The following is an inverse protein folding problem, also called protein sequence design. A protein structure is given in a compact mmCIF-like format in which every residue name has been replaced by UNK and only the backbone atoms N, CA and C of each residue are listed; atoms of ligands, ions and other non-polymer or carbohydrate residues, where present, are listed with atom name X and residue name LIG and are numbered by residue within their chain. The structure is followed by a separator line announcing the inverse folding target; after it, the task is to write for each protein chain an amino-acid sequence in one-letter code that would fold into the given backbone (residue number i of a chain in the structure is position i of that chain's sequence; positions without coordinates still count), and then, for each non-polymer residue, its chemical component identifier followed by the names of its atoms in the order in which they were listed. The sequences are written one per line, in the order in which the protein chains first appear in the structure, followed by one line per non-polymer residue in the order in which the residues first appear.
data_IF_288803612074
#
_entry.id   IF_288803612074
#
_cell.length_a   1.000
_cell.length_b   1.000
_cell.length_c   1.000
_cell.angle_alpha   90.00
_cell.angle_beta   90.00
_cell.angle_gamma   90.00
#
_symmetry.space_group_name_H-M   'P 1'
#
loop_
_entity.id
_entity.type
_entity.pdbx_description
1 polymer ?
#
# COMPACT_ATOMS: atom_id res chain seq x y z
N UNK A 1 -15.66 -19.03 -9.60
CA UNK A 1 -16.86 -17.95 -10.33
C UNK A 1 -17.33 -17.05 -9.06
N UNK A 2 -17.19 -17.06 -7.84
CA UNK A 2 -18.11 -15.90 -6.98
C UNK A 2 -16.91 -14.87 -6.41
N UNK A 3 -15.63 -15.23 -6.69
CA UNK A 3 -14.28 -14.51 -6.30
C UNK A 3 -14.56 -13.73 -7.52
N UNK A 4 -14.70 -13.69 -8.78
CA UNK A 4 -14.32 -13.14 -9.63
C UNK A 4 -15.53 -11.89 -10.07
N UNK A 5 -17.30 -12.19 -9.65
CA UNK A 5 -18.09 -11.33 -9.71
C UNK A 5 -17.51 -10.33 -8.23
N UNK A 6 -16.98 -10.70 -7.33
CA UNK A 6 -16.49 -9.58 -6.47
C UNK A 6 -15.74 -8.61 -6.92
N UNK A 7 -14.26 -9.04 -7.19
CA UNK A 7 -13.65 -8.22 -8.17
C UNK A 7 -13.92 -7.30 -8.94
N UNK A 8 -14.79 -7.88 -10.03
CA UNK A 8 -15.06 -7.01 -10.92
C UNK A 8 -16.41 -5.68 -10.15
N UNK A 9 -17.13 -6.47 -9.10
CA UNK A 9 -17.64 -5.40 -8.20
C UNK A 9 -16.76 -3.81 -7.65
N UNK A 10 -16.27 -5.37 -7.45
CA UNK A 10 -15.18 -3.75 -6.31
C UNK A 10 -14.69 -2.66 -7.43
N UNK A 11 -14.11 -3.33 -8.44
CA UNK A 11 -13.71 -2.03 -9.71
C UNK A 11 -14.79 -1.01 -9.96
N UNK A 12 -15.77 -1.68 -10.53
CA UNK A 12 -16.69 -0.80 -10.87
C UNK A 12 -17.53 0.23 -9.64
N UNK A 13 -17.05 -0.26 -8.11
CA UNK A 13 -17.12 0.98 -7.26
C UNK A 13 -15.93 2.05 -6.80
N UNK A 14 -15.11 1.39 -6.90
CA UNK A 14 -14.02 2.14 -6.76
C UNK A 14 -13.76 2.96 -8.27
N UNK A 15 -14.18 2.97 -9.23
CA UNK A 15 -14.40 3.45 -10.43
C UNK A 15 -15.50 4.75 -10.01
N UNK A 16 -16.54 4.39 -9.21
CA UNK A 16 -17.56 5.61 -8.98
C UNK A 16 -17.34 6.54 -7.79
N UNK A 17 -16.25 6.05 -7.30
CA UNK A 17 -16.35 6.61 -5.50
C UNK A 17 -14.58 6.93 -5.75
N UNK A 18 -13.35 6.77 -6.22
CA UNK A 18 -12.41 7.60 -6.69
C UNK A 18 -12.24 7.91 -7.80
N UNK A 19 -13.21 7.98 -8.77
CA UNK A 19 -12.97 8.53 -10.05
C UNK A 19 -11.54 8.03 -10.80
N UNK A 20 -11.15 8.83 -11.71
CA UNK A 20 -10.12 8.33 -12.29
C UNK A 20 -8.93 9.40 -12.63
N UNK A 21 -8.89 10.36 -11.36
CA UNK A 21 -7.59 11.23 -10.96
C UNK A 21 -6.88 10.82 -10.69
N UNK A 22 -5.94 11.89 -9.26
CA UNK A 22 -5.30 11.47 -8.71
C UNK A 22 -5.34 10.44 -7.50
N UNK A 23 -6.69 10.44 -6.67
CA UNK A 23 -6.89 9.80 -5.78
C UNK A 23 -7.33 8.30 -6.24
N UNK A 24 -7.59 7.91 -7.34
CA UNK A 24 -7.83 6.54 -8.20
C UNK A 24 -6.26 5.74 -8.02
N UNK A 25 -5.42 7.13 -8.33
CA UNK A 25 -3.96 6.83 -8.68
C UNK A 25 -3.01 6.97 -7.85
N UNK A 26 -3.03 6.74 -6.58
CA UNK A 26 -2.78 6.57 -5.35
C UNK A 26 -3.48 5.41 -4.70
N UNK A 27 -4.50 5.49 -4.76
CA UNK A 27 -5.29 3.84 -4.40
C UNK A 27 -4.31 3.04 -5.00
N UNK A 28 -4.36 2.75 -6.42
CA UNK A 28 -3.87 1.77 -7.02
C UNK A 28 -2.91 1.70 -7.21
N UNK A 29 -2.00 2.83 -6.95
CA UNK A 29 -0.39 2.46 -6.51
C UNK A 29 -0.32 1.65 -5.06
N UNK A 30 -1.25 2.01 -4.25
CA UNK A 30 -0.92 1.15 -2.72
C UNK A 30 -0.91 -0.18 -3.29
N UNK A 31 -2.21 -0.03 -3.93
CA UNK A 31 -2.62 -2.06 -4.43
C UNK A 31 -1.42 -2.19 -4.83
N UNK A 32 -0.95 -1.78 -5.80
CA UNK A 32 0.00 -2.67 -6.79
C UNK A 32 1.05 -2.73 -6.16
N UNK A 33 1.64 -2.19 -5.23
CA UNK A 33 2.40 -2.36 -3.85
C UNK A 33 2.13 -3.70 -2.90
N UNK A 34 0.88 -3.92 -2.45
CA UNK A 34 0.40 -5.15 -1.68
C UNK A 34 0.27 -6.08 -2.65
N UNK A 35 0.29 -6.22 -3.68
CA UNK A 35 0.18 -7.13 -4.84
C UNK A 35 1.39 -7.93 -5.15
N UNK A 36 2.36 -7.04 -5.16
CA UNK A 36 4.27 -7.08 -5.34
C UNK A 36 4.36 -7.57 -4.45
N UNK A 37 3.93 -7.08 -2.71
CA UNK A 37 4.52 -8.09 -1.84
C UNK A 37 3.96 -9.14 -1.39
N UNK A 38 2.27 -9.25 -1.63
CA UNK A 38 1.71 -11.21 -1.76
C UNK A 38 2.98 -12.03 -2.96
N UNK A 39 3.07 -11.56 -4.02
CA UNK A 39 3.53 -12.51 -4.75
C UNK A 39 5.16 -12.45 -4.06
N UNK A 40 5.87 -12.17 -3.44
CA UNK A 40 6.92 -12.41 -2.99
C UNK A 40 6.71 -13.76 -2.09
N UNK A 41 5.59 -13.13 -1.09
CA UNK A 41 5.27 -13.81 0.31
C UNK A 41 5.16 -15.48 -0.53
N UNK A 42 4.04 -15.22 -1.77
CA UNK A 42 3.64 -17.04 -2.34
C UNK A 42 4.86 -17.22 -2.84
N UNK A 43 5.59 -16.74 -3.07
CA UNK A 43 7.36 -17.60 -3.72
C UNK A 43 8.00 -17.89 -2.72
N UNK A 44 8.00 -17.74 -1.53
CA UNK A 44 9.09 -17.68 -0.46
C UNK A 44 8.67 -19.02 0.10
N UNK A 45 10.00 -20.05 0.23
CA UNK A 45 9.96 -21.32 0.56
C UNK A 45 9.95 -21.94 1.81
N UNK A 46 10.94 -20.97 2.18
CA UNK A 46 11.51 -21.13 4.28
C UNK A 46 10.08 -20.66 4.62
N UNK A 47 10.02 -21.82 5.47
CA UNK A 47 8.71 -21.49 6.11
C UNK A 47 9.03 -20.36 7.50
N UNK A 48 9.85 -20.38 7.94
CA UNK A 48 10.34 -19.65 9.03
C UNK A 48 10.28 -17.95 8.31
N UNK A 49 11.00 -17.93 7.64
CA UNK A 49 11.09 -16.49 6.16
C UNK A 49 9.32 -16.20 5.95
N UNK A 50 9.03 -17.18 6.11
CA UNK A 50 7.27 -16.45 5.11
C UNK A 50 6.60 -16.47 6.72
N UNK A 51 6.57 -17.30 7.74
CA UNK A 51 5.96 -16.94 8.46
C UNK A 51 6.36 -15.39 9.20
N UNK A 52 7.34 -14.80 9.13
CA UNK A 52 7.91 -13.82 9.40
C UNK A 52 7.07 -12.74 8.44
N UNK A 53 7.01 -12.75 7.24
CA UNK A 53 7.01 -12.16 6.32
C UNK A 53 5.31 -12.17 5.92
N UNK A 54 4.49 -12.89 6.49
CA UNK A 54 2.92 -12.95 6.50
C UNK A 54 2.53 -11.86 7.63
N UNK A 55 3.21 -11.84 8.61
CA UNK A 55 2.58 -10.80 9.62
C UNK A 55 3.17 -9.33 8.94
N UNK A 56 4.28 -9.31 8.57
CA UNK A 56 4.01 -8.21 7.43
C UNK A 56 3.26 -7.62 6.54
N UNK A 57 2.89 -8.83 5.83
CA UNK A 57 1.60 -8.74 5.21
C UNK A 57 -0.07 -8.47 5.44
N UNK A 58 -0.04 -8.89 6.39
CA UNK A 58 -1.15 -9.12 7.10
C UNK A 58 -1.36 -7.42 8.05
N UNK A 59 -0.59 -6.79 8.16
CA UNK A 59 -0.38 -5.40 8.51
C UNK A 59 -0.42 -4.38 7.65
N UNK A 60 0.30 -4.72 6.33
CA UNK A 60 0.42 -3.95 5.64
C UNK A 60 -1.26 -3.60 4.62
N UNK A 61 -1.80 -5.13 4.69
CA UNK A 61 -2.63 -5.25 4.15
C UNK A 61 -4.11 -4.65 4.54
N UNK A 62 -3.85 -4.52 6.18
CA UNK A 62 -4.66 -3.75 6.79
C UNK A 62 -5.37 -1.99 6.72
N UNK A 63 -3.95 -1.97 6.18
CA UNK A 63 -3.69 -0.39 5.41
C UNK A 63 -4.56 -0.16 4.56
N UNK A 64 -4.92 -0.91 3.33
CA UNK A 64 -5.51 -0.99 2.31
C UNK A 64 -6.66 0.11 2.31
N UNK A 65 -7.84 -0.84 3.48
CA UNK A 65 -8.98 -0.16 3.47
C UNK A 65 -9.43 1.45 4.24
N UNK A 66 -7.76 1.71 4.95
CA UNK A 66 -8.01 3.13 5.70
C UNK A 66 -7.89 4.03 3.73
N UNK A 67 -6.40 3.89 3.15
CA UNK A 67 -5.90 4.27 1.91
C UNK A 67 -7.19 4.27 1.36
N UNK A 68 -8.01 3.96 1.08
CA UNK A 68 -9.37 3.91 0.58
C UNK A 68 -10.11 4.99 0.72
N UNK A 69 -10.67 4.53 2.13
CA UNK A 69 -11.55 5.87 3.08
C UNK A 69 -10.34 7.51 2.68
N UNK A 70 -9.32 7.45 3.19
CA UNK A 70 -8.63 9.10 2.60
C UNK A 70 -9.18 9.26 0.99
N UNK A 71 -8.84 8.28 -0.03
CA UNK A 71 -8.77 8.84 -1.34
C UNK A 71 -10.52 8.80 -1.73
N UNK A 72 -11.52 8.31 -0.91
CA UNK A 72 -12.71 8.32 -0.88
C UNK A 72 -13.18 10.11 -0.55
N UNK A 73 -12.78 10.13 0.50
CA UNK A 73 -12.97 11.20 1.58
C UNK A 73 -12.26 12.92 0.31
N UNK A 74 -11.27 12.16 0.13
CA UNK A 74 -10.58 13.06 -0.53
C UNK A 74 -11.29 13.74 -2.18
N UNK A 75 -11.62 12.57 -2.56
CA UNK A 75 -12.22 12.33 -3.76
C UNK A 75 -13.62 13.26 -3.93
N UNK A 76 -14.58 13.02 -2.56
CA UNK A 76 -15.33 13.56 -2.80
C UNK A 76 -15.82 15.10 -2.33
N UNK A 77 -14.68 15.49 -1.63
CA UNK A 77 -14.40 16.82 -1.26
C UNK A 77 -13.31 17.78 -1.62
N UNK A 78 -12.28 17.37 -3.11
CA UNK A 78 -12.07 17.96 -4.03
C UNK A 78 -11.50 16.61 -5.51
N UNK A 79 -12.92 16.76 -5.99
CA UNK A 79 -12.94 15.90 -7.43
C UNK A 79 -11.29 15.90 -8.11
N UNK A 80 -10.97 15.13 -8.32
CA UNK A 80 -9.63 14.93 -9.81
C UNK A 80 -10.51 13.85 -10.90
N UNK A 81 -10.05 14.67 -12.09
CA UNK A 81 -9.90 13.77 -13.01
C UNK A 81 -8.67 13.29 -13.73
N UNK A 82 -7.95 13.86 -13.36
CA UNK A 82 -6.48 14.39 -14.55
C UNK A 82 -5.19 14.18 -13.25
N UNK A 83 -4.06 15.06 -13.88
CA UNK A 83 -3.21 14.92 -12.92
C UNK A 83 -2.97 15.99 -12.14
N UNK A 84 -3.89 16.85 -11.81
CA UNK A 84 -3.39 18.53 -11.05
C UNK A 84 -4.14 17.79 -9.51
N UNK A 85 -3.08 17.96 -8.76
CA UNK A 85 -3.52 17.79 -7.21
C UNK A 85 -4.29 18.79 -6.79
N UNK A 86 -5.62 19.18 -6.09
CA UNK A 86 -6.23 20.08 -5.45
C UNK A 86 -5.56 20.89 -4.04
N UNK A 87 -5.29 21.92 -4.72
CA UNK A 87 -3.88 22.46 -3.91
C UNK A 87 -4.62 22.06 -2.62
N UNK A 88 -5.44 22.79 -1.68
CA UNK A 88 -6.16 22.22 -0.32
C UNK A 88 -6.10 20.70 0.16
N UNK A 89 -5.40 19.92 -0.70
CA UNK A 89 -5.14 18.48 -0.64
C UNK A 89 -3.98 17.87 -0.76
N UNK A 90 -2.99 18.85 -1.02
CA UNK A 90 -1.38 18.68 -1.47
C UNK A 90 -0.76 17.92 -0.78
N UNK A 91 -0.90 17.70 0.79
CA UNK A 91 -0.69 17.23 1.94
C UNK A 91 -1.25 15.97 2.03
N UNK A 92 -2.29 15.41 1.68
CA UNK A 92 -2.88 14.41 1.96
C UNK A 92 -2.30 13.43 0.70
N UNK A 93 -2.11 13.89 -0.73
CA UNK A 93 -1.57 13.91 -1.59
C UNK A 93 0.07 13.45 -1.60
N UNK A 94 0.72 14.21 -0.90
CA UNK A 94 2.13 13.88 -0.90
C UNK A 94 2.52 12.75 0.40
N UNK A 95 1.82 12.49 1.25
CA UNK A 95 2.00 11.25 2.04
C UNK A 95 1.19 10.26 1.63
N UNK A 96 0.18 10.20 1.08
CA UNK A 96 -0.12 8.65 0.64
C UNK A 96 1.05 8.23 -1.24
N UNK A 97 1.60 9.29 -1.76
CA UNK A 97 2.43 9.02 -2.52
C UNK A 97 3.82 8.48 -1.84
N UNK A 98 4.04 8.62 -0.54
CA UNK A 98 5.60 8.23 0.07
C UNK A 98 4.69 7.33 0.63
N UNK A 99 3.68 6.90 0.96
CA UNK A 99 3.50 5.42 1.01
C UNK A 99 3.46 4.70 0.19
N UNK A 100 2.88 4.84 -1.26
CA UNK A 100 2.82 4.23 -1.97
C UNK A 100 4.28 3.50 -2.68
N UNK A 101 5.06 4.79 -2.12
CA UNK A 101 6.58 4.46 -2.74
C UNK A 101 7.11 3.88 -1.51
N UNK A 102 7.32 3.64 -0.53
CA UNK A 102 7.49 2.81 0.70
C UNK A 102 6.85 1.53 0.83
N UNK A 103 6.31 1.40 0.54
CA UNK A 103 5.32 0.24 0.18
C UNK A 103 6.08 -0.91 -0.97
N UNK A 104 6.70 -0.32 -1.93
CA UNK A 104 7.19 -0.76 -3.37
C UNK A 104 8.22 -1.08 -2.30
N UNK A 105 9.12 -0.11 -1.91
CA UNK A 105 10.64 -0.78 -1.58
C UNK A 105 9.93 -1.33 0.08
N UNK A 106 9.27 -1.68 0.12
CA UNK A 106 9.13 -2.66 1.47
C UNK A 106 9.00 -4.16 0.91
N UNK A 107 8.32 -3.78 -0.12
CA UNK A 107 8.36 -5.57 -1.13
C UNK A 107 9.59 -5.88 -1.70
N UNK A 108 10.36 -4.65 -2.64
CA UNK A 108 12.09 -4.97 -2.59
C UNK A 108 12.58 -5.28 -1.89
N UNK A 109 12.52 -5.08 -0.44
CA UNK A 109 13.42 -5.39 0.53
C UNK A 109 12.90 -6.89 1.11
N UNK A 110 11.86 -7.15 0.90
CA UNK A 110 11.17 -8.57 1.19
C UNK A 110 11.96 -9.54 -0.06
N UNK A 111 11.54 -9.13 -0.87
CA UNK A 111 12.68 -10.05 -2.44
C UNK A 111 14.05 -10.06 -2.10
N UNK A 112 14.81 -8.88 -1.73
CA UNK A 112 16.09 -9.25 -1.22
C UNK A 112 16.27 -10.29 -0.08
N UNK A 113 15.43 -10.18 1.19
CA UNK A 113 15.87 -10.80 1.59
C UNK A 113 15.01 -12.26 1.95
N UNK A 114 14.60 -12.71 0.87
CA UNK A 114 14.20 -14.02 0.15
C UNK A 114 15.40 -14.42 -0.19
N UNK A 115 16.04 -13.64 -1.39
CA UNK A 115 17.37 -14.29 -2.48
C UNK A 115 18.57 -14.49 -1.49
N UNK A 116 18.56 -13.48 -0.45
CA UNK A 116 20.14 -13.88 0.71
C UNK A 116 19.26 -15.31 1.61
N UNK A 117 18.03 -14.93 1.73
CA UNK A 117 18.00 -16.40 2.48
C UNK A 117 18.76 -17.72 1.91
N UNK A 118 18.06 -17.79 0.83
CA UNK A 118 18.43 -18.76 -0.28
C UNK A 118 20.40 -18.92 -0.45
N UNK A 119 21.07 -18.12 -0.28
CA UNK A 119 21.97 -18.20 -0.57
C UNK A 119 22.74 -17.98 0.91
N UNK A 120 22.49 -17.52 2.06
CA UNK A 120 23.01 -17.61 2.66
C UNK A 120 21.93 -17.70 4.39
N UNK A 121 22.80 -18.19 5.17
CA UNK A 121 21.96 -18.39 6.52
C UNK A 121 21.66 -17.06 8.12
N UNK A 122 21.01 -15.72 7.22
CA UNK A 122 21.58 -14.47 7.65
C UNK A 122 20.20 -13.52 7.20
N UNK A 123 18.97 -14.10 8.00
CA UNK A 123 17.51 -14.15 7.78
C UNK A 123 17.39 -12.96 8.44
N UNK A 124 17.83 -12.67 9.63
CA UNK A 124 17.48 -11.37 10.62
C UNK A 124 17.52 -9.95 10.17
N UNK A 125 18.98 -9.35 9.50
CA UNK A 125 19.32 -8.38 8.92
C UNK A 125 18.17 -7.82 8.01
N UNK A 126 18.10 -8.85 6.97
CA UNK A 126 17.02 -8.62 6.19
C UNK A 126 15.57 -8.45 6.28
N UNK A 127 15.38 -9.32 7.62
CA UNK A 127 13.73 -9.07 8.14
C UNK A 127 13.34 -7.74 8.73
N UNK A 128 14.48 -7.00 9.55
CA UNK A 128 14.45 -5.80 10.10
C UNK A 128 14.47 -4.81 9.22
N UNK A 129 15.24 -4.76 7.92
CA UNK A 129 15.07 -3.93 6.61
C UNK A 129 13.31 -3.97 6.47
N UNK A 130 12.93 -5.07 6.23
CA UNK A 130 11.42 -5.32 5.79
C UNK A 130 10.67 -4.35 6.91
N UNK A 131 10.78 -4.65 8.47
CA UNK A 131 10.27 -4.10 8.98
C UNK A 131 9.73 -2.61 9.18
N UNK A 132 11.32 -1.73 9.03
CA UNK A 132 11.39 -0.56 9.14
C UNK A 132 11.04 -0.35 8.13
N UNK A 133 10.76 -0.84 7.11
CA UNK A 133 10.11 0.19 5.72
C UNK A 133 8.77 0.07 5.92
N UNK A 134 8.17 -1.48 6.29
CA UNK A 134 7.16 -1.19 6.73
C UNK A 134 6.70 0.11 7.78
N UNK A 135 7.07 0.57 8.41
CA UNK A 135 6.94 0.98 9.58
C UNK A 135 6.50 2.51 8.77
N UNK A 136 7.76 3.16 7.83
CA UNK A 136 7.66 4.23 7.00
C UNK A 136 6.05 4.20 6.36
N UNK A 137 5.47 2.63 5.73
CA UNK A 137 4.32 2.78 5.28
C UNK A 137 2.98 3.32 6.00
N UNK A 138 2.98 2.68 7.33
CA UNK A 138 2.00 3.03 8.47
C UNK A 138 2.43 4.55 8.63
N UNK A 139 3.62 5.18 8.98
CA UNK A 139 3.87 6.73 9.02
C UNK A 139 2.94 7.48 8.15
N UNK A 140 2.82 7.02 7.14
CA UNK A 140 3.11 7.76 5.83
C UNK A 140 1.41 7.91 5.67
N UNK A 141 0.92 6.63 5.80
CA UNK A 141 -0.46 6.34 6.20
C UNK A 141 -1.41 7.17 7.21
N UNK A 142 -0.98 7.21 8.25
CA UNK A 142 -1.02 7.99 9.54
C UNK A 142 -1.13 9.45 9.30
N UNK A 143 -0.44 9.91 8.86
CA UNK A 143 0.00 11.59 8.22
C UNK A 143 -1.10 11.88 6.86
N UNK A 144 -1.51 11.14 6.42
CA UNK A 144 -2.69 11.02 5.01
C UNK A 144 -3.74 11.33 5.67
N UNK A 145 -4.11 10.06 6.84
CA UNK A 145 -5.14 10.94 7.60
C UNK A 145 -5.36 11.70 8.35
N UNK A 146 -3.85 12.17 8.98
CA UNK A 146 -3.98 13.46 9.51
C UNK A 146 -3.96 14.59 8.77
N UNK A 147 -3.40 15.14 7.51
CA UNK A 147 -3.57 15.64 6.38
C UNK A 147 -5.05 15.54 6.52
N UNK A 148 -5.95 14.57 6.22
CA UNK A 148 -7.49 14.94 5.58
C UNK A 148 -7.59 15.44 6.97
N UNK A 149 -7.68 14.88 8.24
CA UNK A 149 -8.20 15.50 9.45
C UNK A 149 -8.32 16.79 9.33
N UNK A 150 -7.40 17.51 9.36
CA UNK A 150 -6.87 19.01 9.69
C UNK A 150 -7.69 20.16 8.09
N UNK A 151 -8.34 19.21 7.81
CA UNK A 151 -8.97 20.10 6.46
C UNK A 151 -10.35 20.51 6.87
N UNK A 152 -10.98 19.47 7.76
CA UNK A 152 -12.23 19.32 8.60
C UNK A 152 -12.14 19.66 10.05
#
# INVERSE_FOLDING_TARGET
MAAFFAAARQGRRDDAELGTGVWRRAHDRFRRGLDRYHQILEGTEDDALYNELVVVADQLGGLLPRVRRVCVSAQSSSPSTGLDIPGALLQVHRALSRAGNALATTAEAAAMTRLDGERWDVTSAGLDSVRRRAQLVFDDVEEAERALAAIF
#
